data_IF_193448622112
#
_entry.id   IF_193448622112
#
_cell.length_a   1.000
_cell.length_b   1.000
_cell.length_c   1.000
_cell.angle_alpha   90.00
_cell.angle_beta   90.00
_cell.angle_gamma   90.00
#
_symmetry.space_group_name_H-M   'P 1'
#
loop_
_entity.id
_entity.type
_entity.pdbx_description
1 polymer ?
#
# COMPACT_ATOMS: atom_id res chain seq x y z
N UNK A 1 -16.70 11.03 19.80
CA UNK A 1 -16.80 10.21 19.30
C UNK A 1 -17.06 8.74 19.13
N UNK A 2 -17.93 7.93 19.72
CA UNK A 2 -17.34 6.50 20.15
C UNK A 2 -17.08 5.79 19.18
N UNK A 3 -15.99 5.04 18.94
CA UNK A 3 -15.58 3.64 18.13
C UNK A 3 -15.77 2.63 18.40
N UNK A 4 -16.65 1.44 17.92
CA UNK A 4 -16.54 0.26 18.24
C UNK A 4 -15.78 -0.60 17.32
N UNK A 5 -15.07 -1.07 17.74
CA UNK A 5 -14.15 -2.18 17.09
C UNK A 5 -14.44 -3.63 17.08
N UNK A 6 -15.15 -4.17 16.22
CA UNK A 6 -15.57 -5.81 16.48
C UNK A 6 -14.22 -6.81 16.33
N UNK A 7 -14.32 -7.70 16.34
CA UNK A 7 -12.81 -9.02 16.75
C UNK A 7 -12.56 -9.34 15.92
N UNK A 8 -12.25 -8.71 14.89
CA UNK A 8 -11.67 -9.16 13.18
C UNK A 8 -10.60 -8.19 12.96
N UNK A 9 -9.60 -9.24 12.43
CA UNK A 9 -8.08 -8.75 12.10
C UNK A 9 -7.93 -7.17 11.72
N UNK A 10 -8.14 -6.33 11.19
CA UNK A 10 -7.31 -5.52 10.69
C UNK A 10 -6.79 -4.46 11.07
N UNK A 11 -5.48 -4.20 9.88
CA UNK A 11 -4.73 -2.94 10.01
C UNK A 11 -5.28 -1.64 9.24
N UNK A 12 -5.44 -0.68 9.96
CA UNK A 12 -6.58 0.47 9.39
C UNK A 12 -5.67 1.73 8.78
N UNK A 13 -5.78 1.66 7.81
CA UNK A 13 -5.01 2.97 6.94
C UNK A 13 -5.84 3.93 6.76
N UNK A 14 -5.32 5.12 7.15
CA UNK A 14 -6.58 6.15 6.87
C UNK A 14 -6.45 6.83 5.53
N UNK A 15 -6.99 7.09 4.87
CA UNK A 15 -7.25 7.88 3.68
C UNK A 15 -7.58 9.08 3.55
N UNK A 16 -6.52 10.27 4.17
CA UNK A 16 -7.01 11.70 4.07
C UNK A 16 -7.17 12.13 2.64
N UNK A 17 -8.29 12.12 2.44
CA UNK A 17 -8.87 12.54 0.68
C UNK A 17 -9.48 14.00 0.86
N UNK A 18 -9.09 14.98 0.16
CA UNK A 18 -9.96 16.35 0.57
C UNK A 18 -11.18 16.07 -0.76
N UNK A 19 -11.73 16.58 -0.27
CA UNK A 19 -12.91 17.09 -1.68
C UNK A 19 -12.52 17.75 -2.82
N UNK A 20 -12.53 17.29 -3.60
CA UNK A 20 -11.92 18.27 -5.11
C UNK A 20 -13.02 19.61 -5.84
N UNK A 21 -13.99 19.96 -4.57
CA UNK A 21 -14.74 20.96 -5.03
C UNK A 21 -15.21 22.26 -4.12
N UNK A 22 -14.00 21.99 -3.38
CA UNK A 22 -13.48 23.40 -2.37
C UNK A 22 -12.37 24.17 -1.93
N UNK A 23 -12.35 25.40 -2.39
CA UNK A 23 -10.91 26.23 -2.68
C UNK A 23 -10.19 26.88 -2.20
N UNK A 24 -10.92 25.94 -0.75
CA UNK A 24 -9.92 27.45 0.71
C UNK A 24 -9.06 26.43 2.16
N UNK A 25 -9.04 25.71 1.66
CA UNK A 25 -8.77 24.48 3.58
C UNK A 25 -7.13 24.49 3.47
N UNK A 26 -6.19 25.26 4.63
CA UNK A 26 -5.74 24.92 5.40
C UNK A 26 -4.20 24.51 5.90
N UNK A 27 -2.95 24.17 5.23
CA UNK A 27 -2.30 23.47 5.52
C UNK A 27 -2.79 22.60 6.88
N UNK A 28 -3.46 22.99 7.85
CA UNK A 28 -4.03 22.46 9.18
C UNK A 28 -4.60 21.13 8.97
N UNK A 29 -5.48 20.88 8.22
CA UNK A 29 -6.26 20.33 7.44
C UNK A 29 -5.68 18.46 7.62
N UNK A 30 -4.77 18.46 6.61
CA UNK A 30 -3.90 17.38 7.01
C UNK A 30 -3.35 16.65 7.62
N UNK A 31 -2.89 17.95 8.78
CA UNK A 31 -2.22 17.88 10.14
C UNK A 31 -3.49 17.03 11.22
N UNK A 32 -4.63 18.18 10.91
CA UNK A 32 -5.88 17.36 11.80
C UNK A 32 -6.11 15.77 11.22
N UNK A 33 -6.00 15.18 10.35
CA UNK A 33 -6.63 14.12 9.91
C UNK A 33 -5.41 13.15 10.20
N UNK A 34 -4.41 13.48 10.47
CA UNK A 34 -2.86 12.51 10.94
C UNK A 34 -3.00 12.59 12.23
N UNK A 35 -3.22 13.39 12.85
CA UNK A 35 -3.92 13.56 14.53
C UNK A 35 -5.02 13.02 15.11
N UNK A 36 -6.12 13.11 14.44
CA UNK A 36 -6.72 12.37 14.16
C UNK A 36 -6.77 10.58 14.43
N UNK A 37 -5.80 10.21 13.20
CA UNK A 37 -5.21 9.20 13.25
C UNK A 37 -4.57 8.24 14.55
N UNK A 38 -3.65 8.99 15.10
CA UNK A 38 -2.70 8.74 16.32
C UNK A 38 -3.95 8.65 17.04
N UNK A 39 -4.44 9.47 17.81
CA UNK A 39 -5.19 9.28 18.64
C UNK A 39 -6.80 8.24 18.60
N UNK A 40 -6.88 8.18 17.16
CA UNK A 40 -7.72 6.37 16.78
C UNK A 40 -7.27 5.22 17.50
N UNK A 41 -5.60 5.25 16.88
CA UNK A 41 -4.26 4.65 17.49
C UNK A 41 -4.35 4.25 19.59
N UNK A 42 -4.12 5.31 19.92
CA UNK A 42 -3.52 5.48 20.90
C UNK A 42 -5.31 5.05 22.13
N UNK A 43 -6.36 5.44 21.70
CA UNK A 43 -7.57 4.84 22.31
C UNK A 43 -7.77 3.13 21.90
N UNK A 44 -7.44 3.05 21.08
CA UNK A 44 -7.12 1.23 20.85
C UNK A 44 -6.21 0.78 21.77
N UNK A 45 -4.84 0.82 21.75
CA UNK A 45 -4.37 0.54 22.91
C UNK A 45 -4.89 0.89 24.12
N UNK A 46 -5.07 1.72 24.66
CA UNK A 46 -5.78 1.71 25.35
C UNK A 46 -6.77 1.01 26.11
N UNK A 47 -7.77 0.89 25.59
CA UNK A 47 -9.10 0.25 25.44
C UNK A 47 -8.37 -2.06 25.44
N UNK A 48 -7.34 -2.11 24.34
CA UNK A 48 -7.10 -3.31 24.57
C UNK A 48 -5.93 -3.91 25.34
N UNK A 49 -4.76 -3.11 26.04
CA UNK A 49 -4.18 -3.47 26.90
C UNK A 49 -5.17 -3.44 28.47
N UNK A 50 -5.77 -2.90 28.50
CA UNK A 50 -7.06 -3.10 29.79
C UNK A 50 -8.03 -4.31 29.70
N UNK A 51 -8.13 -4.82 28.68
CA UNK A 51 -8.95 -6.22 28.18
C UNK A 51 -8.13 -7.40 27.63
N UNK A 52 -6.41 -7.55 28.31
CA UNK A 52 -6.05 -8.78 27.61
C UNK A 52 -4.91 -9.09 28.41
N UNK A 53 -5.01 -10.51 29.00
CA UNK A 53 -4.87 -11.36 29.85
C UNK A 53 -3.79 -12.76 29.07
N UNK A 54 -3.61 -12.41 27.32
CA UNK A 54 -3.08 -13.53 26.41
C UNK A 54 -3.37 -12.50 25.09
N UNK A 55 -2.20 -13.25 24.21
CA UNK A 55 -1.44 -12.80 22.93
C UNK A 55 -2.33 -11.17 22.59
N UNK A 56 -1.26 -10.43 22.62
CA UNK A 56 -1.33 -9.08 22.36
C UNK A 56 -1.24 -9.00 20.84
N UNK A 57 -2.64 -8.67 20.67
CA UNK A 57 -3.00 -8.43 18.85
C UNK A 57 -2.33 -7.11 18.54
N UNK A 58 -1.39 -7.02 18.00
CA UNK A 58 -1.13 -5.39 17.07
C UNK A 58 -1.37 -5.29 16.23
N UNK A 59 -2.14 -3.97 16.50
CA UNK A 59 -2.87 -3.28 14.97
C UNK A 59 -1.92 -1.90 14.81
N UNK A 60 -1.83 -2.05 13.51
CA UNK A 60 -1.31 -0.84 13.08
C UNK A 60 -1.99 0.20 12.32
N UNK A 61 -1.69 1.53 12.60
CA UNK A 61 -2.50 2.49 11.77
C UNK A 61 -1.35 3.43 11.19
N UNK A 62 -2.27 3.58 9.99
CA UNK A 62 -1.50 4.13 8.82
C UNK A 62 -1.99 5.51 8.08
N UNK A 63 -0.91 5.85 7.31
CA UNK A 63 -1.68 6.93 6.22
C UNK A 63 -1.58 6.36 4.75
N UNK A 64 -2.57 6.47 4.10
CA UNK A 64 -2.65 6.23 2.38
C UNK A 64 -2.40 7.27 1.96
N UNK A 65 -1.28 7.65 0.95
CA UNK A 65 -0.76 8.60 0.05
C UNK A 65 -0.64 8.74 -1.07
N UNK A 66 -1.10 10.09 -1.56
CA UNK A 66 -1.19 9.69 -3.11
C UNK A 66 -0.87 10.96 -4.11
N UNK A 67 -0.39 11.49 -3.09
CA UNK A 67 0.69 12.64 -3.82
C UNK A 67 -0.64 14.15 -4.43
N UNK A 68 -1.64 14.43 -3.93
CA UNK A 68 -2.64 14.73 -5.16
C UNK A 68 -2.42 16.02 -5.43
N UNK A 69 -3.12 16.81 -6.23
CA UNK A 69 -3.23 18.23 -6.49
C UNK A 69 -4.26 18.87 -5.75
N UNK A 70 -3.79 20.35 -4.75
CA UNK A 70 -4.44 21.50 -4.61
C UNK A 70 -4.93 22.26 -6.11
N UNK A 71 -6.15 22.50 -5.90
CA UNK A 71 -6.55 23.83 -6.66
C UNK A 71 -5.87 25.15 -7.04
N UNK A 72 -5.07 24.93 -7.79
CA UNK A 72 -4.20 26.27 -8.63
C UNK A 72 -2.76 25.72 -8.00
N UNK A 73 -2.46 24.98 -7.90
CA UNK A 73 -1.22 24.01 -7.55
C UNK A 73 -0.25 23.69 -8.31
N UNK A 74 1.08 22.98 -8.15
CA UNK A 74 2.02 22.17 -8.91
C UNK A 74 2.39 21.67 -8.39
N UNK A 75 3.34 20.24 -9.09
CA UNK A 75 3.91 19.18 -8.35
C UNK A 75 4.61 19.25 -7.51
N UNK A 76 5.39 20.18 -7.44
CA UNK A 76 6.79 20.58 -6.74
C UNK A 76 5.60 20.67 -5.13
N UNK A 77 4.46 21.86 -5.36
CA UNK A 77 4.04 21.63 -4.17
C UNK A 77 3.22 20.82 -3.91
N UNK A 78 2.65 19.73 -4.49
CA UNK A 78 2.12 18.11 -4.34
C UNK A 78 3.33 17.40 -3.38
N UNK A 79 4.34 17.50 -3.78
CA UNK A 79 5.54 17.16 -3.19
C UNK A 79 5.89 17.24 -1.76
N UNK A 80 6.37 18.79 -1.87
CA UNK A 80 6.04 19.48 -0.49
C UNK A 80 5.24 18.93 0.30
N UNK A 81 3.87 19.36 0.05
CA UNK A 81 2.62 18.77 0.94
C UNK A 81 2.56 17.44 1.59
N UNK A 82 3.13 16.60 0.74
CA UNK A 82 3.32 15.25 0.81
C UNK A 82 4.27 14.80 2.01
N UNK A 83 5.14 15.41 1.92
CA UNK A 83 6.72 15.45 3.04
C UNK A 83 5.88 15.91 4.06
N UNK A 84 5.83 17.15 3.94
CA UNK A 84 5.22 17.51 5.55
C UNK A 84 4.03 16.56 6.30
N UNK A 85 3.15 16.15 5.81
CA UNK A 85 2.00 14.85 6.21
C UNK A 85 2.95 14.12 6.65
N UNK A 86 4.30 13.21 5.86
CA UNK A 86 4.82 12.55 6.26
C UNK A 86 5.85 13.02 8.08
N UNK A 87 6.16 14.02 7.62
CA UNK A 87 7.27 14.84 9.17
C UNK A 87 6.62 14.32 9.83
N UNK A 88 5.21 15.07 9.86
CA UNK A 88 4.31 15.03 11.07
C UNK A 88 3.72 13.85 11.43
N UNK A 89 3.42 12.97 9.97
CA UNK A 89 2.97 11.50 11.10
C UNK A 89 4.39 11.00 11.93
N UNK A 90 5.27 10.92 11.25
CA UNK A 90 6.63 10.46 11.60
C UNK A 90 6.76 11.09 13.47
N UNK A 91 6.34 11.99 13.59
CA UNK A 91 6.67 12.93 14.66
C UNK A 91 5.69 12.42 15.59
N UNK A 92 4.48 12.39 15.22
CA UNK A 92 3.39 11.96 16.29
C UNK A 92 3.39 10.19 16.19
N UNK A 93 3.56 9.38 15.67
CA UNK A 93 3.80 8.02 16.20
C UNK A 93 2.81 7.13 15.08
N UNK A 94 2.45 7.71 14.05
CA UNK A 94 1.71 7.15 12.87
C UNK A 94 3.02 5.82 12.75
N UNK A 95 2.11 4.67 12.41
CA UNK A 95 3.28 3.10 12.45
C UNK A 95 3.80 3.09 11.19
N UNK A 96 3.06 3.58 9.79
CA UNK A 96 3.41 3.55 7.91
C UNK A 96 2.49 4.67 7.73
N UNK A 97 3.34 4.96 6.45
CA UNK A 97 2.96 5.87 5.12
C UNK A 97 2.73 4.65 3.67
N UNK A 98 1.46 4.46 3.37
CA UNK A 98 1.26 3.54 2.37
C UNK A 98 1.24 4.49 0.95
N UNK A 99 2.22 4.24 0.06
CA UNK A 99 2.11 5.11 -1.37
C UNK A 99 0.89 4.52 -2.26
N UNK A 100 0.24 5.60 -3.27
CA UNK A 100 -0.32 4.68 -4.30
C UNK A 100 0.53 4.18 -5.19
N UNK A 101 -0.13 4.41 -6.54
CA UNK A 101 1.05 4.35 -7.73
C UNK A 101 -0.42 5.37 -8.97
N UNK A 102 0.22 6.26 -9.72
CA UNK A 102 -0.81 7.14 -10.17
C UNK A 102 -0.05 7.36 -11.47
N UNK A 103 -0.71 6.83 -13.03
CA UNK A 103 -0.09 7.44 -14.42
C UNK A 103 -1.34 8.11 -15.23
N UNK A 104 -0.55 8.92 -15.57
CA UNK A 104 -0.73 10.14 -16.48
C UNK A 104 -2.27 10.64 -16.28
N UNK A 105 -2.52 10.78 -15.01
CA UNK A 105 -3.84 11.72 -14.27
C UNK A 105 -3.58 13.01 -13.46
N UNK A 106 -3.52 13.59 -14.62
CA UNK A 106 -3.08 15.01 -13.99
C UNK A 106 -3.66 15.92 -13.08
N UNK A 107 -5.15 15.76 -13.04
CA UNK A 107 -6.01 16.27 -11.93
C UNK A 107 -5.96 15.57 -10.88
N UNK A 108 -5.33 14.46 -10.09
CA UNK A 108 -5.54 13.55 -9.12
C UNK A 108 -4.51 13.51 -8.88
N UNK A 109 -2.92 13.48 -9.15
CA UNK A 109 -1.97 12.40 -8.28
C UNK A 109 -0.36 12.77 -9.43
N UNK A 110 0.66 13.11 -8.45
CA UNK A 110 1.92 13.51 -9.34
C UNK A 110 2.93 11.44 -8.77
N UNK A 111 2.11 10.65 -8.20
CA UNK A 111 3.09 9.44 -7.59
C UNK A 111 2.59 8.30 -8.86
N UNK A 112 3.52 9.26 -9.78
CA UNK A 112 3.88 7.91 -10.84
C UNK A 112 4.93 7.13 -10.64
N UNK A 113 6.36 7.07 -9.43
CA UNK A 113 7.26 6.70 -9.51
C UNK A 113 7.37 6.10 -7.98
N UNK A 114 6.42 5.42 -7.17
CA UNK A 114 6.32 5.22 -5.63
C UNK A 114 7.40 5.00 -5.41
N UNK A 115 8.71 4.23 -5.89
CA UNK A 115 9.53 3.76 -5.24
C UNK A 115 10.64 4.63 -5.06
N UNK A 116 11.07 5.71 -5.97
CA UNK A 116 11.83 6.97 -5.94
C UNK A 116 11.12 7.89 -4.42
N UNK A 117 9.94 7.74 -4.65
CA UNK A 117 9.04 8.40 -3.16
C UNK A 117 9.42 7.71 -2.01
N UNK A 118 9.29 6.53 -2.15
CA UNK A 118 9.71 5.75 -0.91
C UNK A 118 10.90 5.51 -0.53
N UNK A 119 11.85 5.71 -1.57
CA UNK A 119 13.26 5.90 -0.89
C UNK A 119 13.31 7.55 -0.03
N UNK A 120 12.67 8.76 -0.72
CA UNK A 120 12.83 9.64 -0.27
C UNK A 120 12.44 9.35 1.14
N UNK A 121 10.88 9.44 1.52
CA UNK A 121 10.23 8.89 2.94
C UNK A 121 11.57 7.92 3.69
N UNK A 122 11.79 7.05 3.21
CA UNK A 122 12.61 6.02 4.39
C UNK A 122 13.68 6.92 4.91
N UNK A 123 14.28 7.58 3.93
CA UNK A 123 15.50 8.44 4.44
C UNK A 123 15.30 9.38 5.49
N UNK A 124 14.04 10.03 4.84
CA UNK A 124 14.02 11.12 5.99
C UNK A 124 13.04 10.57 7.36
N UNK A 125 12.90 9.59 7.29
CA UNK A 125 11.71 9.05 8.38
C UNK A 125 12.88 7.52 9.25
N UNK A 126 12.64 7.63 10.54
CA UNK A 126 13.86 6.57 11.11
C UNK A 126 12.91 5.56 11.89
N UNK A 127 11.66 5.54 12.43
CA UNK A 127 10.22 4.31 13.05
C UNK A 127 9.67 4.39 12.06
N UNK A 128 8.78 5.24 11.02
CA UNK A 128 8.00 4.64 10.33
C UNK A 128 8.32 3.57 9.27
N UNK A 129 7.26 2.54 8.85
CA UNK A 129 7.28 1.85 7.83
C UNK A 129 6.91 2.54 6.45
N UNK A 130 7.69 2.20 5.35
CA UNK A 130 7.32 2.94 4.42
C UNK A 130 6.70 1.80 3.54
N UNK A 131 5.55 1.73 2.71
CA UNK A 131 4.76 0.70 1.80
C UNK A 131 4.82 1.26 0.84
N UNK A 132 4.34 0.58 -0.24
CA UNK A 132 3.57 0.64 -1.42
C UNK A 132 2.73 0.06 -1.44
N UNK A 133 1.38 0.79 -1.77
CA UNK A 133 -0.24 -0.46 -1.23
C UNK A 133 -0.26 -1.09 -2.48
N UNK A 134 0.38 -0.22 -2.98
CA UNK A 134 0.52 -1.04 -4.86
C UNK A 134 1.34 -0.01 -5.98
N UNK A 135 2.22 -1.29 -6.09
CA UNK A 135 3.20 -1.14 -7.59
C UNK A 135 2.85 -2.13 -8.93
N UNK A 136 2.71 -1.28 -9.45
CA UNK A 136 1.79 -2.25 -10.68
C UNK A 136 2.44 -3.29 -11.63
N UNK A 137 2.99 -3.57 -11.35
CA UNK A 137 3.95 -5.05 -11.83
C UNK A 137 4.33 -4.95 -13.21
N UNK A 138 3.05 -4.92 -14.01
CA UNK A 138 2.88 -5.55 -15.42
C UNK A 138 3.20 -3.64 -16.38
N UNK A 139 3.49 -3.04 -15.33
CA UNK A 139 3.44 -1.06 -16.43
C UNK A 139 5.30 -1.23 -16.11
N UNK A 140 5.71 -2.11 -15.14
CA UNK A 140 7.40 -1.92 -14.65
C UNK A 140 8.22 -1.99 -15.67
N UNK A 141 7.98 -2.36 -17.28
CA UNK A 141 9.06 -2.61 -17.87
C UNK A 141 9.94 -3.79 -17.81
N UNK A 142 10.82 -3.85 -16.73
CA UNK A 142 11.66 -4.77 -16.07
C UNK A 142 11.60 -5.68 -15.01
N UNK A 143 11.37 -6.40 -14.47
CA UNK A 143 10.74 -6.84 -13.16
C UNK A 143 12.27 -6.92 -12.55
N UNK A 144 13.41 -7.60 -13.53
CA UNK A 144 15.01 -7.17 -12.76
C UNK A 144 15.05 -6.23 -12.34
N UNK A 145 15.41 -5.13 -12.94
CA UNK A 145 14.99 -3.88 -12.70
C UNK A 145 14.22 -3.50 -11.34
N UNK A 146 12.99 -3.91 -11.24
CA UNK A 146 12.32 -3.93 -10.51
C UNK A 146 12.78 -4.50 -9.14
N UNK A 147 13.13 -5.55 -8.92
CA UNK A 147 14.08 -6.66 -7.91
C UNK A 147 15.55 -5.64 -7.02
N UNK A 148 16.17 -5.18 -8.03
CA UNK A 148 17.08 -4.15 -7.48
C UNK A 148 16.94 -2.64 -7.12
N UNK A 149 15.73 -2.42 -7.97
CA UNK A 149 15.32 -1.13 -7.16
C UNK A 149 14.45 -1.16 -5.76
N UNK A 150 14.18 -2.53 -5.42
CA UNK A 150 13.17 -2.56 -3.89
C UNK A 150 14.08 -3.09 -2.93
N UNK A 151 15.40 -4.05 -3.36
CA UNK A 151 16.04 -4.59 -2.74
C UNK A 151 17.16 -3.31 -2.07
N UNK A 152 17.27 -2.11 -2.78
CA UNK A 152 17.83 -1.08 -3.27
C UNK A 152 16.89 -0.19 -1.99
N UNK A 153 15.93 0.01 -1.61
CA UNK A 153 14.79 0.78 -1.32
C UNK A 153 15.08 0.09 0.42
N UNK A 154 14.82 -1.64 0.41
CA UNK A 154 15.06 -2.14 1.76
C UNK A 154 16.08 -2.06 2.32
N UNK A 155 17.28 -1.89 1.69
CA UNK A 155 19.01 -1.47 2.25
C UNK A 155 18.33 -0.02 2.65
N UNK A 156 18.22 0.99 1.97
CA UNK A 156 17.99 2.19 2.97
C UNK A 156 17.04 2.82 3.60
N UNK A 157 16.01 1.75 3.65
CA UNK A 157 14.55 1.66 4.66
C UNK A 157 15.48 0.82 6.25
N UNK A 158 16.71 0.13 6.33
CA UNK A 158 17.00 -0.75 7.25
C UNK A 158 15.70 -1.79 7.54
N UNK A 159 15.37 -2.29 6.37
CA UNK A 159 14.42 -3.08 6.52
C UNK A 159 12.46 -2.94 6.79
N UNK A 160 12.36 -1.30 6.80
CA UNK A 160 11.21 -0.49 7.03
C UNK A 160 10.15 -0.63 6.34
N UNK A 161 10.82 -1.71 4.55
CA UNK A 161 9.90 -1.33 3.24
C UNK A 161 8.95 -2.61 3.38
N UNK A 162 8.03 -1.84 2.91
CA UNK A 162 6.90 -2.92 2.78
C UNK A 162 6.49 -3.12 1.11
N UNK A 163 6.74 -4.01 0.35
CA UNK A 163 6.26 -3.89 -1.37
C UNK A 163 4.90 -4.56 -1.39
N UNK A 164 4.03 -3.74 -1.59
CA UNK A 164 2.59 -3.93 -2.08
C UNK A 164 2.55 -4.15 -3.72
N UNK A 165 2.17 -4.83 -4.20
CA UNK A 165 1.80 -4.84 -5.66
C UNK A 165 0.70 -5.52 -5.81
N UNK A 166 0.64 -4.93 -7.56
CA UNK A 166 -1.06 -5.35 -8.51
C UNK A 166 -0.61 -5.20 -9.78
N UNK A 167 -1.99 -5.14 -10.27
CA UNK A 167 -2.33 -5.17 -11.82
C UNK A 167 -2.98 -3.84 -12.10
N UNK A 168 -3.35 -3.11 -11.45
CA UNK A 168 -4.29 -1.89 -11.48
C UNK A 168 -5.60 -2.43 -12.51
N UNK A 169 -6.42 -1.65 -12.39
CA UNK A 169 -8.06 -1.71 -13.33
C UNK A 169 -7.97 -0.64 -14.53
N UNK A 170 -6.64 0.68 -14.27
CA UNK A 170 -6.70 1.30 -15.08
C UNK A 170 -5.92 1.24 -16.45
N UNK A 171 -7.49 0.43 -17.26
CA UNK A 171 -6.96 0.14 -18.68
C UNK A 171 -6.55 1.52 -19.50
N UNK A 172 -6.84 2.75 -19.38
CA UNK A 172 -5.96 3.97 -19.83
C UNK A 172 -4.61 3.79 -19.41
N UNK A 173 -3.74 3.61 -18.51
CA UNK A 173 -2.17 3.44 -17.99
C UNK A 173 -1.30 2.12 -19.29
N UNK A 174 -2.34 1.32 -19.31
CA UNK A 174 -1.79 0.80 -20.44
C UNK A 174 -1.70 0.47 -21.92
N UNK A 175 -2.84 1.51 -21.93
CA UNK A 175 -2.58 2.15 -23.18
C UNK A 175 -1.63 2.82 -23.40
N UNK A 176 -1.41 3.71 -22.33
CA UNK A 176 -0.39 4.54 -22.68
C UNK A 176 1.55 4.28 -23.10
N UNK A 177 1.18 2.82 -21.89
CA UNK A 177 2.27 2.13 -21.94
C UNK A 177 2.53 1.38 -23.31
N UNK A 178 2.16 1.43 -24.32
CA UNK A 178 1.69 0.31 -25.62
C UNK A 178 1.39 -0.54 -25.16
N UNK A 179 1.03 -1.76 -23.81
CA UNK A 179 0.80 -2.85 -23.22
C UNK A 179 -0.76 -2.58 -23.59
N UNK A 180 -1.16 -4.08 -24.01
CA UNK A 180 -2.27 -4.31 -24.28
C UNK A 180 -2.91 -5.24 -22.83
N UNK A 181 -4.31 -5.06 -22.31
CA UNK A 181 -4.48 -5.31 -20.84
C UNK A 181 -5.09 -6.34 -20.87
N UNK A 182 -4.83 -7.42 -21.67
CA UNK A 182 -5.78 -8.97 -22.22
C UNK A 182 -3.78 -9.49 -21.34
N UNK A 183 -2.87 -9.28 -21.67
CA UNK A 183 -1.65 -9.46 -21.07
C UNK A 183 -1.30 -9.24 -20.03
N UNK A 184 -2.20 -8.31 -18.63
CA UNK A 184 -1.79 -7.64 -17.50
C UNK A 184 -1.47 -8.82 -16.41
N UNK A 185 -2.46 -9.88 -16.83
CA UNK A 185 -2.31 -11.21 -15.96
C UNK A 185 -1.04 -12.28 -15.91
N UNK A 186 -0.45 -12.40 -17.12
CA UNK A 186 0.66 -13.10 -17.38
C UNK A 186 1.94 -12.48 -17.01
N UNK A 187 1.85 -11.29 -17.74
CA UNK A 187 3.52 -10.12 -17.22
C UNK A 187 3.06 -10.61 -15.97
N UNK A 188 2.15 -9.78 -15.03
CA UNK A 188 2.18 -9.73 -13.70
C UNK A 188 3.05 -11.35 -12.66
N UNK A 189 1.83 -12.42 -13.69
CA UNK A 189 2.73 -13.44 -12.91
C UNK A 189 4.30 -13.59 -13.22
N UNK A 190 4.73 -13.50 -14.72
CA UNK A 190 5.94 -13.64 -14.89
C UNK A 190 6.90 -12.80 -13.95
N UNK A 191 6.40 -11.42 -13.63
CA UNK A 191 7.32 -10.85 -13.11
C UNK A 191 7.22 -11.14 -11.51
N UNK A 192 6.33 -11.10 -10.98
CA UNK A 192 6.40 -12.14 -9.36
C UNK A 192 7.11 -13.29 -9.28
N UNK A 193 7.28 -14.01 -10.21
CA UNK A 193 8.16 -15.13 -10.42
C UNK A 193 9.41 -14.45 -10.64
N UNK A 194 9.54 -13.27 -11.14
CA UNK A 194 11.16 -12.73 -11.52
C UNK A 194 11.57 -12.38 -10.24
N UNK A 195 11.15 -11.64 -9.75
CA UNK A 195 11.13 -11.03 -8.05
C UNK A 195 11.51 -12.36 -7.13
N UNK A 196 11.02 -12.93 -7.25
CA UNK A 196 10.86 -13.84 -5.99
C UNK A 196 12.34 -15.15 -6.30
N UNK A 197 12.79 -15.02 -7.66
CA UNK A 197 13.98 -15.90 -7.81
C UNK A 197 14.92 -15.01 -7.85
N UNK A 198 15.10 -13.37 -7.91
CA UNK A 198 16.25 -12.68 -7.43
C UNK A 198 16.39 -12.70 -6.27
N UNK A 199 15.32 -12.18 -5.39
CA UNK A 199 15.73 -12.37 -3.64
C UNK A 199 16.05 -13.81 -2.66
N UNK A 200 15.39 -14.78 -3.96
CA UNK A 200 16.32 -16.04 -3.45
C UNK A 200 17.61 -16.28 -3.05
N UNK A 201 18.95 -15.01 -4.34
CA UNK A 201 20.04 -15.04 -4.05
C UNK A 201 20.33 -16.17 -5.21
N UNK A 202 21.95 -15.68 -5.45
CA UNK A 202 22.60 -16.40 -6.31
C UNK A 202 22.03 -16.05 -8.15
N UNK A 203 23.04 -16.07 -8.62
CA UNK A 203 22.97 -16.55 -10.32
C UNK A 203 21.48 -17.09 -10.62
N UNK A 204 20.32 -16.28 -11.32
CA UNK A 204 19.30 -17.36 -12.34
C UNK A 204 19.34 -17.08 -13.66
N UNK A 205 18.57 -17.60 -14.54
CA UNK A 205 18.04 -16.88 -15.70
C UNK A 205 16.25 -17.80 -15.69
N UNK A 206 15.57 -16.86 -16.84
CA UNK A 206 14.69 -16.80 -16.95
C UNK A 206 13.99 -16.57 -18.08
N UNK A 207 13.25 -17.69 -18.70
CA UNK A 207 12.46 -17.27 -20.35
C UNK A 207 11.00 -17.93 -20.01
N UNK A 208 10.37 -16.93 -20.14
CA UNK A 208 9.04 -16.20 -20.17
C UNK A 208 8.73 -15.70 -21.95
N UNK A 209 7.19 -15.57 -21.57
CA UNK A 209 6.72 -14.64 -23.01
C UNK A 209 7.18 -13.58 -22.95
N UNK A 210 6.65 -12.63 -21.82
CA UNK A 210 7.08 -11.59 -21.81
C UNK A 210 8.70 -11.08 -21.31
N UNK A 211 9.16 -11.89 -20.26
CA UNK A 211 10.55 -11.25 -20.04
C UNK A 211 11.52 -12.35 -19.92
N UNK A 212 12.69 -12.19 -20.43
CA UNK A 212 14.09 -13.14 -20.14
C UNK A 212 14.98 -12.30 -19.46
N UNK A 213 15.54 -13.20 -18.71
CA UNK A 213 16.43 -13.11 -17.45
C UNK A 213 17.66 -13.69 -18.05
N UNK A 214 18.86 -13.29 -18.64
CA UNK A 214 20.13 -14.44 -18.65
C UNK A 214 21.27 -14.17 -17.46
N UNK A 215 21.23 -15.41 -16.69
CA UNK A 215 22.73 -14.88 -15.88
C UNK A 215 22.89 -14.16 -14.65
N UNK A 216 21.40 -13.59 -14.45
CA UNK A 216 21.60 -12.79 -13.51
C UNK A 216 21.85 -12.96 -12.19
N UNK A 217 22.30 -11.89 -11.47
CA UNK A 217 22.39 -11.88 -9.82
C UNK A 217 22.21 -10.50 -9.35
N UNK A 218 20.98 -10.38 -8.21
CA UNK A 218 20.73 -8.78 -8.20
C UNK A 218 21.24 -8.45 -7.09
N UNK A 219 21.74 -7.41 -7.34
CA UNK A 219 22.50 -6.11 -6.11
C UNK A 219 22.00 -5.12 -6.18
N UNK A 220 22.06 -4.62 -4.69
CA UNK A 220 21.85 -5.96 -3.68
C UNK A 220 21.23 -6.74 -3.39
N UNK A 221 21.52 -7.49 -2.19
CA UNK A 221 20.24 -8.64 -1.90
C UNK A 221 19.16 -7.85 -0.56
N UNK A 222 18.29 -7.80 -0.43
CA UNK A 222 17.56 -7.57 0.79
C UNK A 222 17.93 -7.75 2.18
N UNK A 223 17.63 -6.99 2.93
CA UNK A 223 17.73 -6.92 4.04
C UNK A 223 16.78 -8.15 4.91
N UNK A 224 15.35 -7.48 4.53
CA UNK A 224 14.12 -8.52 5.23
C UNK A 224 14.08 -10.08 4.38
N UNK A 225 14.28 -11.22 5.31
CA UNK A 225 14.17 -12.34 4.50
C UNK A 225 12.69 -12.84 5.30
N UNK A 226 12.13 -13.40 3.79
CA UNK A 226 13.09 -14.36 2.16
C UNK A 226 13.45 -12.79 1.63
N UNK A 227 12.59 -11.96 1.36
CA UNK A 227 12.43 -10.63 0.77
C UNK A 227 11.66 -9.94 1.73
N UNK A 228 11.50 -8.30 0.93
CA UNK A 228 10.75 -7.22 1.63
C UNK A 228 9.40 -7.63 1.75
N UNK A 229 8.12 -7.71 2.82
CA UNK A 229 7.01 -8.10 2.76
C UNK A 229 6.63 -7.92 1.59
N UNK A 230 5.89 -8.92 1.18
CA UNK A 230 5.10 -8.92 0.01
C UNK A 230 3.75 -8.47 -0.03
N UNK A 231 2.90 -7.61 -0.47
CA UNK A 231 1.55 -7.89 -0.21
C UNK A 231 0.60 -7.48 -1.96
N UNK A 232 -0.05 -8.03 -2.01
CA UNK A 232 -1.29 -8.21 -3.22
C UNK A 232 -2.61 -7.25 -2.92
N UNK A 233 -2.90 -6.29 -4.01
CA UNK A 233 -3.95 -5.33 -3.79
C UNK A 233 -5.51 -6.48 -4.06
N UNK A 234 -6.46 -6.65 -4.02
CA UNK A 234 -7.38 -7.50 -3.95
C UNK A 234 -8.82 -6.67 -4.06
N UNK A 235 -9.74 -6.50 -5.44
CA UNK A 235 -10.94 -5.47 -5.60
C UNK A 235 -12.13 -6.43 -5.82
N UNK A 236 -11.77 -7.43 -6.49
CA UNK A 236 -13.04 -8.73 -6.67
C UNK A 236 -12.72 -9.96 -6.20
N UNK A 237 -13.58 -10.66 -5.87
CA UNK A 237 -13.94 -12.58 -5.08
C UNK A 237 -12.21 -13.28 -6.04
N UNK A 238 -12.60 -13.26 -7.28
CA UNK A 238 -11.26 -13.52 -7.91
C UNK A 238 -10.03 -13.48 -7.66
N UNK A 239 -9.81 -12.34 -7.54
CA UNK A 239 -8.29 -11.73 -7.25
C UNK A 239 -8.32 -11.76 -5.22
N UNK A 240 -9.20 -11.68 -4.66
CA UNK A 240 -9.07 -12.74 -3.14
C UNK A 240 -8.61 -13.90 -3.25
N UNK A 241 -8.90 -14.68 -4.19
CA UNK A 241 -8.93 -16.11 -3.96
C UNK A 241 -7.19 -16.24 -4.36
N UNK A 242 -6.75 -15.69 -5.97
CA UNK A 242 -5.97 -15.61 -6.57
C UNK A 242 -4.83 -15.15 -4.98
N UNK A 243 -4.71 -14.12 -4.34
CA UNK A 243 -4.23 -13.78 -3.60
C UNK A 243 -3.73 -15.22 -2.08
N UNK A 244 -4.79 -15.43 -1.86
CA UNK A 244 -5.39 -16.64 -0.77
C UNK A 244 -4.34 -17.47 -1.69
N UNK A 245 -4.56 -17.96 -2.42
CA UNK A 245 -3.55 -19.71 -3.27
C UNK A 245 -2.23 -19.02 -3.10
N UNK A 246 -2.04 -17.52 -3.58
CA UNK A 246 -0.22 -17.22 -3.86
C UNK A 246 0.44 -17.12 -1.93
N UNK A 247 -0.14 -17.51 -0.61
CA UNK A 247 -0.23 -17.18 0.56
C UNK A 247 0.41 -15.59 0.56
N UNK A 248 -0.35 -14.62 -0.28
CA UNK A 248 -0.22 -13.31 0.24
C UNK A 248 -0.84 -12.87 1.34
N UNK A 249 -0.41 -11.73 2.01
CA UNK A 249 -1.76 -10.40 2.99
C UNK A 249 -1.97 -9.71 1.65
N UNK A 250 -3.04 -9.39 2.07
CA UNK A 250 -4.28 -8.85 1.03
C UNK A 250 -3.89 -6.95 1.55
N UNK A 251 -4.05 -6.45 0.67
CA UNK A 251 -4.27 -4.88 0.84
C UNK A 251 -5.59 -5.04 0.09
N UNK A 252 -6.49 -3.75 0.89
CA UNK A 252 -7.65 -3.75 0.33
C UNK A 252 -7.98 -2.19 0.87
N UNK A 253 -9.12 -1.84 -0.16
CA UNK A 253 -9.21 -0.36 -0.27
C UNK A 253 -10.80 -0.46 0.44
N UNK A 254 -11.80 -0.16 1.28
CA UNK A 254 -13.22 0.17 1.13
C UNK A 254 -14.01 0.88 -0.03
N UNK A 255 -14.55 0.25 -0.29
CA UNK A 255 -15.26 0.61 -2.15
C UNK A 255 -16.55 0.88 -1.71
N UNK A 256 -17.19 1.19 -2.88
CA UNK A 256 -18.86 1.17 -3.04
C UNK A 256 -19.53 0.18 -2.98
N UNK A 257 -18.89 -0.31 -2.75
CA UNK A 257 -19.97 -1.99 -2.31
C UNK A 257 -20.41 -2.40 -0.77
N UNK A 258 -19.52 -1.34 -0.38
CA UNK A 258 -19.67 -1.44 1.03
C UNK A 258 -19.10 -2.42 2.50
N UNK A 259 -18.98 -3.00 3.39
CA UNK A 259 -18.55 -3.70 4.21
C UNK A 259 -19.05 -4.40 4.27
N UNK A 260 -20.25 -5.33 3.88
CA UNK A 260 -20.55 -6.48 3.82
C UNK A 260 -19.82 -7.05 2.60
N UNK A 261 -19.78 -6.73 1.46
CA UNK A 261 -18.94 -7.66 0.20
C UNK A 261 -17.75 -7.71 0.69
N UNK A 262 -16.97 -6.29 1.33
CA UNK A 262 -15.50 -6.53 2.11
C UNK A 262 -15.46 -7.96 3.13
N UNK A 263 -16.46 -7.66 3.83
CA UNK A 263 -16.34 -9.17 5.03
C UNK A 263 -16.48 -10.60 4.43
N UNK A 264 -17.56 -10.65 3.46
CA UNK A 264 -17.35 -11.85 2.40
C UNK A 264 -16.60 -11.99 2.16
N UNK A 265 -15.76 -11.40 1.07
CA UNK A 265 -14.49 -11.54 0.27
C UNK A 265 -13.49 -11.86 1.14
N UNK A 266 -13.59 -11.20 2.47
CA UNK A 266 -12.57 -11.66 3.47
C UNK A 266 -12.55 -13.26 3.89
N UNK A 267 -13.55 -13.63 4.17
CA UNK A 267 -14.13 -14.91 4.74
C UNK A 267 -13.78 -15.58 3.98
N UNK A 268 -14.20 -15.58 2.27
CA UNK A 268 -13.51 -16.21 1.05
C UNK A 268 -11.90 -16.41 1.22
N UNK A 269 -11.09 -15.47 1.40
CA UNK A 269 -9.89 -15.21 1.64
C UNK A 269 -9.35 -16.02 2.31
N UNK A 270 -9.79 -16.07 3.77
CA UNK A 270 -9.34 -17.00 4.83
C UNK A 270 -9.69 -18.11 4.29
N UNK A 271 -10.29 -19.01 3.75
CA UNK A 271 -10.85 -20.30 3.88
C UNK A 271 -10.23 -20.54 2.56
N UNK A 272 -9.80 -19.81 1.37
CA UNK A 272 -8.74 -20.53 0.27
C UNK A 272 -7.35 -20.63 1.19
N UNK A 273 -7.33 -19.45 1.83
CA UNK A 273 -5.44 -19.27 2.21
C UNK A 273 -5.62 -20.87 2.84
N UNK A 274 -6.23 -20.52 4.09
CA UNK A 274 -6.08 -22.44 4.98
C UNK A 274 -6.46 -23.67 4.17
N UNK A 275 -7.70 -23.52 2.85
CA UNK A 275 -7.57 -24.55 2.05
C UNK A 275 -6.15 -24.93 0.95
N UNK A 276 -5.64 -24.04 1.03
CA UNK A 276 -4.05 -23.68 0.30
C UNK A 276 -2.30 -24.36 1.32
N UNK A 277 -3.22 -24.57 2.79
CA UNK A 277 -2.29 -25.34 3.66
C UNK A 277 -0.77 -24.29 4.23
N UNK A 278 -1.62 -22.74 3.82
CA UNK A 278 -0.78 -21.57 4.29
C UNK A 278 -1.14 -21.19 6.00
N UNK A 279 -0.24 -20.64 6.42
CA UNK A 279 -0.25 -20.18 8.46
C UNK A 279 -0.64 -19.48 8.91
N UNK A 280 -1.27 -19.70 9.68
CA UNK A 280 -2.35 -18.57 10.45
C UNK A 280 -3.28 -18.17 9.32
N UNK A 281 -3.87 -16.61 9.35
CA UNK A 281 -5.28 -15.86 8.51
C UNK A 281 -4.73 -15.29 7.25
N UNK A 282 -3.51 -14.76 7.13
CA UNK A 282 -3.39 -14.26 6.20
C UNK A 282 -3.47 -12.44 7.02
N UNK A 283 -2.43 -11.57 6.85
CA UNK A 283 -2.85 -10.11 7.30
C UNK A 283 -3.18 -9.47 6.21
N UNK A 284 -4.04 -8.33 6.98
CA UNK A 284 -4.94 -7.90 5.93
C UNK A 284 -4.69 -6.35 6.34
N UNK A 285 -4.53 -5.33 5.31
CA UNK A 285 -4.27 -4.06 5.39
C UNK A 285 -5.73 -3.50 4.45
N UNK A 286 -6.76 -2.80 5.53
CA UNK A 286 -7.71 -1.97 5.42
C UNK A 286 -7.44 -0.46 4.85
N UNK A 287 -7.54 0.18 4.07
CA UNK A 287 -7.84 1.64 3.53
C UNK A 287 -9.52 2.10 3.66
N UNK A 288 -9.12 2.86 4.59
CA UNK A 288 -10.62 3.51 5.49
C UNK A 288 -10.43 5.21 4.51
N UNK A 289 -11.30 5.51 3.74
CA UNK A 289 -11.58 7.10 3.70
C UNK A 289 -11.73 7.65 4.78
N UNK A 290 -11.30 8.13 5.53
CA UNK A 290 -12.09 9.20 6.65
C UNK A 290 -11.61 10.61 6.11
N UNK A 291 -12.86 11.51 6.21
CA UNK A 291 -13.20 13.43 6.63
C UNK A 291 -13.34 13.79 7.91
N UNK A 292 -12.39 14.53 8.02
CA UNK A 292 -12.97 15.44 9.24
C UNK A 292 -13.36 16.49 8.81
N UNK A 293 -14.26 17.12 9.04
CA UNK A 293 -14.86 18.69 9.27
C UNK A 293 -15.44 19.04 10.76
N UNK A 294 -15.56 20.48 10.84
CA UNK A 294 -16.10 20.69 11.77
C UNK A 294 -17.65 20.38 12.16
N UNK A 295 -18.63 19.97 11.55
CA UNK A 295 -19.89 19.51 11.01
C UNK A 295 -19.79 18.17 9.73
N UNK A 296 -20.93 17.27 9.61
CA UNK A 296 -21.80 16.88 8.71
C UNK A 296 -21.69 17.30 7.31
N UNK A 297 -22.32 18.38 7.53
CA UNK A 297 -22.19 19.10 6.64
C UNK A 297 -21.13 19.78 5.29
N UNK A 298 -19.86 20.21 6.35
CA UNK A 298 -18.52 19.84 5.78
C UNK A 298 -18.35 18.59 5.15
N UNK A 299 -18.30 17.75 5.51
CA UNK A 299 -18.09 16.92 5.60
C UNK A 299 -18.13 15.96 3.99
N UNK A 300 -19.48 15.97 4.12
CA UNK A 300 -20.47 15.04 2.97
C UNK A 300 -20.69 15.99 1.18
N UNK A 301 -20.19 17.06 1.48
CA UNK A 301 -20.27 18.50 0.18
C UNK A 301 -19.74 18.32 -1.04
#
# INVERSE_FOLDING_TARGET
MRFFFGPRRFHLILSLSKDARRSSICPTAGHIGVRFAVEARNAYDDEHNRRSSGECRVMHFGMFMEFGFREGGNSARAFAEGFDLVDAAEAWGLDCAWLAEFHFNPGRSVLSSPIVTATAIASRTKRMRVGLAVYVLPLAGSPLRVAEEVATLDQISEGRFDFGIGRSGFQRSYRSYGIAYDESQARFDEALAILRRAWAGGKFSYEGKYYTVTEAEVMPTPVQKPHPPLRMAATSAGTFEKVAREGLPVFVGLRGDGLSFLAESLDHYRSVWKASGHPGEGSVYLRVPIYVGADEREVVS
#
